data_IF_873179599265
#
_entry.id   IF_873179599265
#
_cell.length_a   1.000
_cell.length_b   1.000
_cell.length_c   1.000
_cell.angle_alpha   90.00
_cell.angle_beta   90.00
_cell.angle_gamma   90.00
#
_symmetry.space_group_name_H-M   'P 1'
#
loop_
_entity.id
_entity.type
_entity.pdbx_description
1 polymer ?
#
# COMPACT_ATOMS: atom_id res chain seq x y z
N UNK A 1 52.71 -30.10 50.22
CA UNK A 1 51.30 -30.03 51.03
C UNK A 1 49.89 -30.07 50.39
N UNK A 2 48.82 -30.79 50.54
CA UNK A 2 47.65 -31.16 49.88
C UNK A 2 46.64 -30.13 50.86
N UNK A 3 44.87 -30.37 50.35
CA UNK A 3 44.36 -30.71 49.71
C UNK A 3 43.33 -30.15 48.72
N UNK A 4 43.36 -30.76 47.63
CA UNK A 4 41.62 -31.70 47.65
C UNK A 4 40.14 -30.68 47.84
N UNK A 5 39.26 -30.26 47.03
CA UNK A 5 38.73 -31.29 46.40
C UNK A 5 37.47 -30.91 45.26
N UNK A 6 37.25 -31.18 43.80
CA UNK A 6 36.02 -31.51 43.59
C UNK A 6 34.36 -30.91 43.34
N UNK A 7 33.96 -31.06 42.03
CA UNK A 7 32.76 -30.72 41.77
C UNK A 7 32.33 -30.92 40.30
N UNK A 8 31.99 -31.97 39.56
CA UNK A 8 31.59 -32.48 38.16
C UNK A 8 29.96 -31.80 37.75
N UNK A 9 29.67 -31.40 36.64
CA UNK A 9 28.63 -30.94 36.16
C UNK A 9 28.04 -31.17 35.21
N UNK A 10 28.63 -31.78 34.00
CA UNK A 10 28.31 -31.75 32.75
C UNK A 10 26.34 -32.08 32.42
N UNK A 11 26.09 -30.90 32.10
CA UNK A 11 24.12 -30.54 31.53
C UNK A 11 24.08 -30.89 29.95
N UNK A 12 24.21 -31.84 29.40
CA UNK A 12 23.76 -31.78 27.80
C UNK A 12 22.07 -31.56 27.85
N UNK A 13 21.90 -30.26 26.61
CA UNK A 13 21.24 -29.57 26.82
C UNK A 13 20.40 -30.49 25.39
N UNK A 14 19.46 -31.54 25.30
CA UNK A 14 18.43 -32.33 24.71
C UNK A 14 17.33 -31.25 24.70
N UNK A 15 17.36 -30.99 23.24
CA UNK A 15 16.10 -30.14 22.58
C UNK A 15 14.85 -31.41 22.62
N UNK A 16 14.13 -30.77 23.74
CA UNK A 16 12.93 -31.50 24.04
C UNK A 16 11.98 -30.65 22.57
N UNK A 17 11.47 -31.68 21.72
CA UNK A 17 10.50 -30.96 20.46
C UNK A 17 9.05 -31.29 21.49
N UNK A 18 8.40 -29.90 21.20
CA UNK A 18 6.99 -29.62 22.26
C UNK A 18 6.20 -30.54 21.33
N UNK A 19 5.65 -31.36 21.97
CA UNK A 19 4.48 -31.90 21.15
C UNK A 19 3.67 -31.28 21.39
N UNK A 20 2.48 -31.28 20.43
CA UNK A 20 1.29 -30.59 20.67
C UNK A 20 0.36 -30.81 21.38
N UNK A 21 -0.15 -30.78 23.14
CA UNK A 21 -1.07 -31.59 23.62
C UNK A 21 -2.37 -31.28 22.40
N UNK A 22 -2.54 -32.37 22.49
CA UNK A 22 -4.16 -32.61 21.84
C UNK A 22 -5.38 -32.37 22.87
N UNK A 23 -6.06 -30.94 22.34
CA UNK A 23 -6.79 -30.40 22.92
C UNK A 23 -7.90 -31.24 22.53
N UNK A 24 -8.66 -31.45 24.00
CA UNK A 24 -10.24 -32.46 23.75
C UNK A 24 -11.08 -31.15 23.30
N UNK A 25 -11.85 -32.02 22.43
CA UNK A 25 -12.36 -31.88 21.63
C UNK A 25 -13.76 -31.07 22.21
N UNK A 26 -14.65 -29.85 22.35
CA UNK A 26 -15.83 -29.23 23.01
C UNK A 26 -16.54 -30.06 22.24
N UNK A 27 -17.60 -30.67 22.93
CA UNK A 27 -19.04 -31.81 22.35
C UNK A 27 -20.19 -30.86 22.04
N UNK A 28 -20.09 -29.51 22.22
CA UNK A 28 -21.42 -28.57 21.78
C UNK A 28 -20.09 -27.24 20.90
N UNK A 29 -19.43 -27.17 20.85
CA UNK A 29 -18.80 -26.30 20.05
C UNK A 29 -19.25 -25.92 18.75
N UNK A 30 -19.34 -24.53 18.20
CA UNK A 30 -20.04 -24.26 16.97
C UNK A 30 -19.07 -24.46 15.78
N UNK A 31 -20.34 -24.91 14.85
CA UNK A 31 -19.41 -25.41 13.52
C UNK A 31 -17.65 -24.66 13.18
N UNK A 32 -17.46 -23.65 13.27
CA UNK A 32 -16.82 -23.15 12.73
C UNK A 32 -15.09 -23.12 13.51
N UNK A 33 -15.39 -23.52 15.19
CA UNK A 33 -14.39 -24.29 15.93
C UNK A 33 -13.98 -25.12 15.58
N UNK A 34 -14.83 -26.07 15.12
CA UNK A 34 -15.11 -27.55 15.12
C UNK A 34 -13.64 -27.50 14.00
N UNK A 35 -14.49 -26.84 13.06
CA UNK A 35 -13.83 -27.25 11.41
C UNK A 35 -12.29 -26.36 11.57
N UNK A 36 -12.55 -25.65 12.57
CA UNK A 36 -10.94 -24.91 12.89
C UNK A 36 -9.77 -25.92 13.72
N UNK A 37 -10.42 -26.75 14.23
CA UNK A 37 -9.75 -27.69 15.44
C UNK A 37 -9.42 -27.08 16.15
N UNK A 38 -10.14 -25.93 17.00
CA UNK A 38 -9.77 -25.23 18.26
C UNK A 38 -11.08 -25.35 19.09
N UNK A 39 -10.54 -25.15 20.54
CA UNK A 39 -11.38 -25.14 21.64
C UNK A 39 -12.47 -23.76 21.61
N UNK A 40 -13.82 -24.32 21.48
CA UNK A 40 -14.97 -23.21 21.28
C UNK A 40 -15.15 -22.66 22.84
N UNK A 41 -15.79 -21.80 23.15
CA UNK A 41 -16.17 -21.01 24.61
C UNK A 41 -17.39 -21.27 24.59
N UNK A 42 -18.65 -21.59 23.59
CA UNK A 42 -20.02 -22.13 23.38
C UNK A 42 -20.88 -20.82 24.16
N UNK A 43 -20.20 -19.49 23.76
CA UNK A 43 -20.95 -18.75 24.18
C UNK A 43 -22.39 -18.07 22.62
N UNK A 44 -22.82 -17.60 23.33
CA UNK A 44 -24.41 -17.75 22.22
C UNK A 44 -24.83 -16.42 22.12
N UNK A 45 -25.04 -15.50 20.77
CA UNK A 45 -25.34 -16.03 19.41
C UNK A 45 -24.04 -16.37 19.00
N UNK A 46 -22.97 -16.06 19.13
CA UNK A 46 -21.99 -16.33 18.69
C UNK A 46 -20.62 -16.38 19.80
N UNK A 47 -19.68 -17.25 19.45
CA UNK A 47 -18.78 -17.41 20.26
C UNK A 47 -17.76 -16.69 20.09
N UNK A 48 -16.58 -16.01 21.13
CA UNK A 48 -15.66 -14.94 21.44
C UNK A 48 -14.59 -15.60 19.60
N UNK A 49 -13.95 -16.50 19.68
CA UNK A 49 -13.24 -16.97 19.21
C UNK A 49 -13.92 -16.50 17.18
N UNK A 50 -15.18 -16.89 16.71
CA UNK A 50 -15.52 -16.39 15.67
C UNK A 50 -16.10 -14.81 15.49
N UNK A 51 -16.41 -14.39 16.51
CA UNK A 51 -16.85 -12.71 16.62
C UNK A 51 -15.42 -11.91 16.86
N UNK A 52 -14.04 -12.42 17.13
CA UNK A 52 -12.55 -11.90 16.84
C UNK A 52 -12.36 -12.13 15.85
N UNK A 53 -12.84 -13.54 15.11
CA UNK A 53 -12.16 -13.61 13.54
C UNK A 53 -13.27 -13.20 12.36
N UNK A 54 -14.61 -12.67 12.76
CA UNK A 54 -15.69 -12.59 11.97
C UNK A 54 -16.31 -13.44 11.31
N UNK A 55 -15.88 -14.29 11.87
CA UNK A 55 -16.86 -15.61 11.07
C UNK A 55 -17.94 -16.02 11.39
N UNK A 56 -18.87 -16.19 10.80
CA UNK A 56 -20.40 -17.17 10.34
C UNK A 56 -20.06 -18.45 11.60
N UNK A 57 -20.87 -17.81 12.89
CA UNK A 57 -20.63 -18.76 13.92
C UNK A 57 -22.37 -19.38 14.17
N UNK A 58 -22.58 -20.72 13.41
CA UNK A 58 -22.91 -21.33 13.56
C UNK A 58 -23.25 -22.78 14.72
N UNK A 59 -24.21 -23.11 15.78
CA UNK A 59 -24.23 -24.02 16.91
C UNK A 59 -25.18 -25.07 16.32
N UNK A 60 -24.66 -26.44 16.33
CA UNK A 60 -25.59 -27.60 16.00
C UNK A 60 -26.95 -27.27 16.96
N UNK A 61 -28.15 -27.10 16.11
CA UNK A 61 -29.51 -27.22 17.11
C UNK A 61 -29.75 -28.22 17.81
N UNK A 62 -30.17 -28.13 19.08
CA UNK A 62 -30.53 -28.84 19.37
C UNK A 62 -31.75 -30.07 19.56
N UNK A 63 -31.81 -30.62 19.48
CA UNK A 63 -33.20 -31.59 19.26
C UNK A 63 -33.82 -31.82 20.45
N UNK A 64 -35.34 -30.99 20.21
CA UNK A 64 -36.51 -30.80 20.81
C UNK A 64 -36.98 -31.38 21.48
N UNK A 65 -37.25 -32.37 22.85
CA UNK A 65 -38.23 -33.53 22.82
C UNK A 65 -39.70 -33.14 22.32
N UNK A 66 -40.50 -34.29 21.90
CA UNK A 66 -41.43 -34.19 21.88
C UNK A 66 -42.27 -34.31 22.91
N UNK A 67 -43.57 -33.38 22.93
CA UNK A 67 -44.69 -33.45 23.97
C UNK A 67 -45.83 -33.20 23.56
N UNK A 68 -46.71 -33.69 23.15
CA UNK A 68 -48.02 -34.10 23.05
C UNK A 68 -48.79 -33.47 24.24
N UNK A 69 -50.61 -33.55 24.43
CA UNK A 69 -51.32 -32.67 23.33
C UNK A 69 -52.34 -32.14 24.63
N UNK A 70 -53.30 -30.94 23.82
CA UNK A 70 -54.52 -29.86 24.42
C UNK A 70 -55.30 -30.75 25.51
N UNK A 71 -56.76 -30.22 26.14
CA UNK A 71 -56.86 -28.64 25.62
C UNK A 71 -57.83 -28.23 26.66
N UNK A 72 -58.65 -27.32 26.75
CA UNK A 72 -58.87 -25.88 25.67
C UNK A 72 -59.68 -24.52 26.95
N UNK A 73 -59.58 -23.26 26.12
CA UNK A 73 -60.46 -22.31 26.16
C UNK A 73 -60.33 -20.65 24.95
N UNK A 74 -61.45 -20.32 24.72
CA UNK A 74 -61.14 -19.29 23.71
C UNK A 74 -61.53 -18.48 24.21
N UNK A 75 -62.17 -16.88 23.55
CA UNK A 75 -61.18 -16.23 22.40
C UNK A 75 -61.79 -14.92 22.22
N UNK A 76 -60.61 -14.13 21.32
CA UNK A 76 -61.35 -12.93 20.71
C UNK A 76 -60.02 -12.44 19.04
N UNK A 77 -60.58 -12.97 18.30
CA UNK A 77 -60.89 -11.90 16.96
C UNK A 77 -60.35 -11.26 16.45
N UNK A 78 -60.01 -10.98 15.56
CA UNK A 78 -60.68 -11.03 13.58
C UNK A 78 -59.47 -10.85 12.43
N UNK A 79 -59.80 -11.29 11.25
CA UNK A 79 -59.87 -10.54 10.15
C UNK A 79 -58.57 -10.16 9.38
N UNK A 80 -58.04 -10.00 8.26
CA UNK A 80 -58.46 -11.08 7.28
C UNK A 80 -57.33 -11.35 6.15
N UNK A 81 -56.84 -12.39 5.95
CA UNK A 81 -55.90 -12.78 4.28
C UNK A 81 -56.88 -12.24 3.20
N UNK A 82 -56.50 -12.90 1.86
CA UNK A 82 -55.60 -13.61 1.37
C UNK A 82 -54.80 -13.79 0.06
N UNK A 83 -54.26 -15.01 -0.28
CA UNK A 83 -54.24 -15.79 -1.65
C UNK A 83 -52.99 -15.46 -2.41
N UNK A 84 -51.92 -16.08 -3.07
CA UNK A 84 -51.93 -17.42 -3.09
C UNK A 84 -50.97 -17.57 -4.31
N UNK A 85 -50.26 -18.31 -4.49
CA UNK A 85 -50.05 -19.47 -4.03
C UNK A 85 -48.60 -20.63 -4.63
N UNK A 86 -48.44 -21.79 -4.26
CA UNK A 86 -47.44 -22.58 -4.27
C UNK A 86 -46.92 -23.44 -5.92
N UNK A 87 -45.83 -23.87 -5.65
CA UNK A 87 -45.40 -25.44 -5.78
C UNK A 87 -44.18 -25.49 -6.46
N UNK A 88 -43.01 -25.52 -5.44
CA UNK A 88 -42.30 -27.18 -5.12
C UNK A 88 -42.15 -27.52 -6.84
N UNK A 89 -40.84 -27.95 -7.16
CA UNK A 89 -40.20 -29.31 -7.22
C UNK A 89 -38.59 -29.01 -7.82
N UNK A 90 -38.05 -29.62 -7.20
CA UNK A 90 -36.46 -29.98 -7.75
C UNK A 90 -36.28 -31.40 -8.18
N UNK A 91 -35.56 -32.32 -9.24
CA UNK A 91 -34.53 -32.30 -9.04
C UNK A 91 -33.34 -32.61 -10.50
N UNK A 92 -32.08 -32.44 -9.88
CA UNK A 92 -30.87 -33.17 -10.36
C UNK A 92 -30.62 -33.72 -12.18
N UNK A 93 -29.45 -33.31 -11.98
CA UNK A 93 -28.20 -34.21 -13.23
C UNK A 93 -28.23 -34.03 -14.55
N UNK A 94 -26.85 -33.57 -15.16
CA UNK A 94 -25.51 -33.85 -15.61
C UNK A 94 -24.25 -33.65 -16.16
N UNK A 95 -23.82 -33.39 -15.67
CA UNK A 95 -22.28 -33.73 -16.64
C UNK A 95 -21.95 -33.51 -17.72
N UNK A 96 -21.17 -32.80 -18.56
CA UNK A 96 -20.03 -33.04 -19.81
C UNK A 96 -18.63 -32.20 -19.69
N UNK A 97 -17.75 -32.98 -19.74
CA UNK A 97 -16.65 -32.73 -19.90
C UNK A 97 -15.88 -32.03 -21.13
N UNK A 98 -15.10 -30.80 -21.25
CA UNK A 98 -14.52 -30.91 -22.65
C UNK A 98 -13.02 -29.77 -22.36
N UNK A 99 -11.62 -30.87 -22.44
CA UNK A 99 -10.49 -29.80 -22.02
C UNK A 99 -10.26 -29.30 -23.08
N UNK A 100 -9.96 -27.68 -22.40
CA UNK A 100 -9.48 -26.86 -23.92
C UNK A 100 -8.17 -26.19 -23.17
N UNK A 101 -6.64 -26.47 -23.52
CA UNK A 101 -5.79 -25.76 -23.56
C UNK A 101 -5.63 -24.08 -22.82
N UNK A 102 -5.55 -24.15 -22.32
CA UNK A 102 -5.79 -22.15 -21.51
C UNK A 102 -4.23 -22.18 -22.00
N UNK A 103 -4.22 -21.20 -22.87
CA UNK A 103 -2.73 -19.89 -23.41
C UNK A 103 -2.78 -19.31 -22.28
N UNK A 104 -1.56 -18.66 -21.43
CA UNK A 104 -1.41 -17.98 -20.88
C UNK A 104 -1.76 -16.03 -21.14
N UNK A 105 -2.93 -16.04 -20.26
CA UNK A 105 -3.91 -14.45 -20.24
C UNK A 105 -2.29 -13.27 -20.50
N UNK A 106 -2.82 -12.38 -21.45
CA UNK A 106 -1.81 -11.24 -21.40
C UNK A 106 -2.17 -10.06 -20.66
N UNK A 107 -1.20 -9.94 -19.78
CA UNK A 107 -1.56 -8.94 -18.21
C UNK A 107 -1.81 -7.63 -19.53
N UNK A 108 -3.14 -7.02 -19.12
CA UNK A 108 -3.39 -5.69 -19.66
C UNK A 108 -2.49 -4.70 -18.75
N UNK A 109 -2.10 -3.58 -19.53
CA UNK A 109 -0.91 -3.00 -18.51
C UNK A 109 -2.14 -1.62 -18.26
N UNK A 110 -1.91 -1.18 -16.49
CA UNK A 110 -2.44 -0.33 -15.93
C UNK A 110 -3.71 0.99 -16.98
N UNK A 111 -4.73 1.22 -16.52
CA UNK A 111 -5.35 1.90 -17.61
C UNK A 111 -4.85 3.40 -18.21
N UNK A 112 -4.20 3.59 -17.22
CA UNK A 112 -3.79 4.99 -17.85
C UNK A 112 -2.58 5.14 -18.99
N UNK A 113 -2.09 3.97 -19.23
CA UNK A 113 -1.04 3.78 -20.33
C UNK A 113 -1.83 3.45 -21.46
N UNK A 114 -2.88 2.95 -21.22
CA UNK A 114 -3.88 2.36 -22.43
C UNK A 114 -4.17 3.46 -23.50
N UNK A 115 -3.86 3.77 -24.50
CA UNK A 115 -4.62 4.64 -25.45
C UNK A 115 -5.38 4.63 -25.74
N UNK A 116 -6.38 4.14 -25.85
CA UNK A 116 -8.17 3.80 -26.25
C UNK A 116 -8.82 2.38 -25.93
N UNK A 117 -9.05 3.20 -24.10
CA UNK A 117 -10.08 2.35 -23.41
C UNK A 117 -11.20 3.97 -23.52
N UNK A 118 -11.80 4.15 -24.53
CA UNK A 118 -12.97 4.58 -24.22
C UNK A 118 -14.20 4.20 -23.73
N UNK A 119 -14.13 4.46 -22.63
CA UNK A 119 -15.59 3.70 -21.97
C UNK A 119 -16.76 5.40 -21.91
N UNK A 120 -17.84 4.72 -22.43
CA UNK A 120 -19.03 5.86 -22.89
C UNK A 120 -19.37 5.98 -21.50
N UNK A 121 -19.48 7.28 -20.61
CA UNK A 121 -19.91 7.89 -19.50
C UNK A 121 -21.65 7.73 -19.72
N UNK A 122 -22.43 7.86 -18.96
CA UNK A 122 -23.65 8.21 -19.35
C UNK A 122 -23.93 9.76 -18.64
N UNK A 123 -23.80 10.71 -19.01
CA UNK A 123 -24.06 11.80 -18.43
C UNK A 123 -24.88 11.83 -17.78
N UNK A 124 -25.27 12.20 -16.49
CA UNK A 124 -25.91 12.59 -15.22
C UNK A 124 -25.50 14.19 -15.19
N UNK A 125 -25.84 15.31 -15.26
CA UNK A 125 -25.51 16.72 -15.72
C UNK A 125 -25.71 16.95 -14.10
N UNK A 126 -24.53 17.13 -13.09
CA UNK A 126 -24.60 17.95 -11.93
C UNK A 126 -23.45 18.57 -12.02
N UNK A 127 -22.95 19.52 -12.33
CA UNK A 127 -21.59 20.52 -12.46
C UNK A 127 -21.62 20.89 -10.67
N UNK A 128 -20.63 19.65 -10.17
CA UNK A 128 -19.73 20.12 -9.03
C UNK A 128 -17.90 20.35 -9.16
N UNK A 129 -17.29 21.10 -8.99
CA UNK A 129 -16.62 22.03 -9.23
C UNK A 129 -15.47 21.23 -8.87
N UNK A 130 -14.63 20.54 -9.65
CA UNK A 130 -13.13 19.84 -9.18
C UNK A 130 -12.02 20.26 -8.36
N UNK A 131 -12.53 20.43 -7.27
CA UNK A 131 -11.54 20.19 -5.96
C UNK A 131 -10.76 19.11 -5.60
N UNK A 132 -9.62 18.94 -5.68
CA UNK A 132 -8.66 17.84 -5.25
C UNK A 132 -9.10 17.53 -4.34
N UNK A 133 -9.66 16.02 -3.61
CA UNK A 133 -10.02 15.84 -2.57
C UNK A 133 -8.85 16.77 -1.47
N UNK A 134 -9.11 16.96 -0.01
CA UNK A 134 -8.63 17.96 0.52
C UNK A 134 -7.23 17.60 0.92
N UNK A 135 -6.47 17.36 0.17
CA UNK A 135 -5.18 16.93 0.30
C UNK A 135 -4.11 17.11 2.34
N UNK A 136 -5.46 18.29 3.27
CA UNK A 136 -4.25 18.83 4.46
C UNK A 136 -5.20 17.89 5.46
N UNK A 137 -6.48 17.46 5.32
CA UNK A 137 -7.09 16.58 6.37
C UNK A 137 -6.42 15.18 6.81
N UNK A 138 -5.71 14.55 6.03
CA UNK A 138 -4.78 13.11 6.43
C UNK A 138 -3.57 13.60 6.99
N UNK A 139 -3.20 14.98 7.23
CA UNK A 139 -1.51 15.28 7.81
C UNK A 139 -2.31 16.09 8.88
N UNK A 140 -3.37 17.02 8.64
CA UNK A 140 -3.40 18.04 9.99
C UNK A 140 -3.70 17.23 11.39
N UNK A 141 -4.02 15.80 11.08
CA UNK A 141 -4.64 15.00 12.60
C UNK A 141 -3.69 14.55 13.17
N UNK A 142 -2.33 14.37 12.62
CA UNK A 142 -1.67 13.36 13.45
C UNK A 142 -0.44 14.53 14.11
N UNK A 143 -0.47 14.89 15.26
CA UNK A 143 0.82 15.13 16.26
C UNK A 143 1.09 16.52 16.18
N UNK A 144 0.41 17.41 16.36
CA UNK A 144 0.64 19.26 16.55
C UNK A 144 -0.23 19.57 17.58
N UNK A 145 -0.05 18.80 18.61
CA UNK A 145 -1.19 19.70 20.03
C UNK A 145 0.13 19.72 21.25
N UNK A 146 0.02 20.94 21.28
CA UNK A 146 0.91 21.92 22.80
C UNK A 146 1.73 22.65 21.98
N UNK A 147 1.94 23.77 22.42
CA UNK A 147 0.66 24.27 23.39
C UNK A 147 1.11 26.28 22.83
N UNK A 148 -0.19 27.16 23.21
CA UNK A 148 -0.82 28.38 22.45
C UNK A 148 0.57 29.78 22.88
N UNK A 149 0.69 30.40 21.81
CA UNK A 149 0.09 32.13 21.72
C UNK A 149 0.08 32.34 20.57
N UNK A 150 -1.12 33.17 20.45
CA UNK A 150 -1.58 33.91 19.75
C UNK A 150 -0.94 34.97 18.85
N UNK A 151 -0.34 34.98 17.72
CA UNK A 151 0.07 36.65 17.31
C UNK A 151 -0.88 36.29 16.24
N UNK A 152 -0.70 37.95 15.44
CA UNK A 152 -1.62 37.93 14.28
C UNK A 152 -0.88 37.99 13.14
N UNK A 153 -1.59 37.00 12.10
CA UNK A 153 -0.35 36.36 10.63
C UNK A 153 -0.54 37.88 10.12
N UNK A 154 0.58 38.22 9.67
CA UNK A 154 0.39 39.47 8.74
C UNK A 154 -0.11 38.31 7.46
N UNK A 155 -0.58 39.59 6.46
CA UNK A 155 -1.14 39.35 5.22
C UNK A 155 -0.68 38.82 4.05
N UNK A 156 0.76 39.03 4.12
CA UNK A 156 1.74 38.77 3.33
C UNK A 156 2.63 37.66 3.27
N UNK A 157 2.56 36.51 2.96
CA UNK A 157 3.80 35.12 2.95
C UNK A 157 4.67 35.43 2.50
N UNK A 158 5.95 35.46 3.45
CA UNK A 158 7.28 36.00 3.40
C UNK A 158 7.62 35.81 2.08
N UNK A 159 8.31 37.21 1.50
CA UNK A 159 8.82 36.65 -0.01
C UNK A 159 9.94 35.72 0.00
N UNK A 160 10.26 34.20 -0.60
CA UNK A 160 10.46 33.56 -0.69
C UNK A 160 12.21 33.79 -0.63
N UNK A 161 12.89 34.52 0.42
CA UNK A 161 14.20 34.51 0.63
C UNK A 161 15.17 33.08 -0.07
N UNK A 162 15.58 32.90 -1.06
CA UNK A 162 16.63 31.97 -1.41
C UNK A 162 17.71 32.51 -1.27
N UNK A 163 18.43 31.52 -0.62
CA UNK A 163 19.71 31.43 0.48
C UNK A 163 20.78 30.80 -0.67
N UNK A 164 22.27 30.54 0.07
CA UNK A 164 23.05 30.19 0.00
C UNK A 164 22.92 28.61 0.27
N UNK A 165 21.94 28.47 1.22
CA UNK A 165 21.85 26.97 1.18
C UNK A 165 20.77 26.38 0.48
N UNK A 166 19.87 27.10 -0.19
CA UNK A 166 19.75 26.33 -1.32
C UNK A 166 20.17 26.00 -2.52
N UNK A 167 21.23 26.81 -2.85
CA UNK A 167 22.00 26.47 -4.40
C UNK A 167 22.87 24.62 -3.69
N UNK A 168 23.26 24.93 -2.32
CA UNK A 168 24.30 23.68 -1.32
C UNK A 168 23.05 22.57 -1.64
N UNK A 169 21.81 22.44 -1.36
CA UNK A 169 20.59 21.87 -1.65
C UNK A 169 20.24 21.36 -3.38
N UNK A 170 20.07 22.57 -3.94
CA UNK A 170 20.07 22.28 -5.50
C UNK A 170 21.39 21.29 -6.46
N UNK A 171 22.82 21.76 -5.88
CA UNK A 171 23.64 20.97 -6.10
C UNK A 171 23.62 19.31 -5.65
N UNK A 172 23.20 19.30 -4.88
CA UNK A 172 23.00 17.58 -3.67
C UNK A 172 22.19 16.95 -4.06
N UNK A 173 20.94 18.08 -4.70
CA UNK A 173 20.04 17.08 -5.83
C UNK A 173 20.61 16.41 -6.95
N UNK A 174 21.49 17.27 -7.82
CA UNK A 174 21.95 17.01 -9.14
C UNK A 174 23.09 15.79 -8.44
N UNK A 175 23.81 15.40 -7.60
CA UNK A 175 24.48 14.57 -6.80
C UNK A 175 23.71 13.32 -6.62
N UNK A 176 22.67 13.18 -6.20
CA UNK A 176 22.37 12.37 -5.25
C UNK A 176 21.58 11.10 -5.77
N UNK A 177 21.76 11.70 -7.86
CA UNK A 177 21.50 9.87 -8.55
C UNK A 177 20.26 9.16 -8.10
N UNK A 178 19.12 10.15 -7.56
CA UNK A 178 17.78 9.72 -7.42
C UNK A 178 17.09 8.90 -8.74
N UNK A 179 17.98 9.22 -10.21
CA UNK A 179 17.80 9.15 -11.17
C UNK A 179 18.85 9.01 -12.00
N UNK A 180 19.35 8.35 -13.45
CA UNK A 180 20.26 9.24 -14.13
C UNK A 180 20.45 10.61 -14.18
N UNK A 181 21.61 10.53 -14.40
CA UNK A 181 22.36 12.14 -14.46
C UNK A 181 21.41 13.22 -15.40
N UNK A 182 21.00 12.39 -16.84
CA UNK A 182 20.48 13.33 -17.68
C UNK A 182 18.76 13.31 -17.28
N UNK A 183 18.27 12.30 -16.51
CA UNK A 183 16.44 12.32 -16.11
C UNK A 183 16.54 13.48 -15.25
N UNK A 184 17.44 13.72 -14.35
CA UNK A 184 18.04 15.01 -12.81
C UNK A 184 17.67 16.14 -13.54
N UNK A 185 18.38 16.08 -14.72
CA UNK A 185 18.66 17.71 -15.23
C UNK A 185 17.23 18.04 -15.51
N UNK A 186 16.82 17.15 -16.43
CA UNK A 186 15.29 17.50 -16.81
C UNK A 186 14.34 18.05 -15.35
N UNK A 187 14.06 17.54 -14.38
CA UNK A 187 13.28 17.88 -13.22
C UNK A 187 14.02 19.30 -12.78
N UNK A 188 15.45 19.33 -12.46
CA UNK A 188 15.99 20.74 -12.29
C UNK A 188 15.72 21.62 -13.10
N UNK A 189 15.12 21.34 -14.29
CA UNK A 189 15.45 22.42 -15.27
C UNK A 189 13.95 23.03 -15.62
N UNK A 190 12.93 22.00 -15.32
CA UNK A 190 11.49 22.39 -15.49
C UNK A 190 11.20 23.09 -13.70
N UNK A 191 11.99 22.52 -12.83
CA UNK A 191 11.40 23.41 -11.55
C UNK A 191 11.86 24.49 -12.01
N UNK A 192 13.18 25.20 -12.31
CA UNK A 192 13.79 26.83 -12.37
C UNK A 192 12.88 27.42 -13.51
N UNK A 193 12.97 26.75 -14.60
CA UNK A 193 11.85 27.18 -15.41
C UNK A 193 10.50 28.57 -15.40
N UNK A 194 9.59 27.09 -14.16
CA UNK A 194 8.79 27.55 -13.55
C UNK A 194 8.42 27.97 -12.21
N UNK A 195 9.47 28.39 -11.46
CA UNK A 195 10.15 28.80 -10.61
C UNK A 195 9.51 30.35 -10.05
N UNK A 196 9.08 30.99 -11.31
CA UNK A 196 8.02 32.30 -10.88
C UNK A 196 6.78 32.21 -10.63
N UNK A 197 6.35 31.20 -11.63
CA UNK A 197 5.19 30.92 -11.19
C UNK A 197 4.21 29.85 -10.72
N UNK A 198 5.38 28.88 -10.48
CA UNK A 198 5.06 27.33 -9.90
C UNK A 198 6.10 27.13 -8.95
N UNK A 199 6.64 27.58 -8.10
CA UNK A 199 7.58 27.96 -6.89
C UNK A 199 7.82 26.43 -6.55
N UNK A 200 6.72 26.00 -5.73
CA UNK A 200 5.94 24.93 -5.09
C UNK A 200 7.23 23.38 -5.77
N UNK A 201 7.10 23.43 -6.91
CA UNK A 201 7.78 22.77 -7.46
C UNK A 201 9.75 21.96 -6.86
N UNK A 202 10.15 23.45 -7.36
CA UNK A 202 11.42 24.02 -6.47
C UNK A 202 11.40 23.44 -5.23
N UNK A 203 10.52 24.08 -4.46
CA UNK A 203 10.59 24.16 -3.03
C UNK A 203 10.84 22.89 -2.63
N UNK A 204 9.38 21.56 -3.29
CA UNK A 204 9.41 20.39 -3.10
C UNK A 204 10.78 19.73 -3.04
N UNK A 205 11.92 19.96 -4.51
CA UNK A 205 12.72 19.29 -4.86
C UNK A 205 14.31 19.86 -3.97
N UNK A 206 13.95 20.92 -3.17
CA UNK A 206 14.55 21.33 -2.06
C UNK A 206 14.76 20.69 -1.07
N UNK A 207 13.45 20.03 -0.69
CA UNK A 207 12.78 19.38 0.69
C UNK A 207 13.25 18.17 0.26
N UNK A 208 13.45 17.12 -0.45
CA UNK A 208 14.05 15.83 -0.24
C UNK A 208 15.30 16.24 -0.65
N UNK A 209 16.31 16.98 -1.00
CA UNK A 209 17.76 17.31 -1.06
C UNK A 209 18.06 17.74 0.40
N UNK A 210 17.34 18.25 1.06
CA UNK A 210 17.57 18.79 2.45
C UNK A 210 17.52 17.65 3.34
N UNK A 211 16.29 16.92 3.02
CA UNK A 211 16.20 15.56 4.59
C UNK A 211 17.08 14.31 3.74
N UNK A 212 17.54 14.56 2.48
CA UNK A 212 18.33 13.23 2.28
C UNK A 212 19.92 13.93 2.58
N UNK A 213 20.44 15.31 2.64
CA UNK A 213 21.56 15.77 3.75
C UNK A 213 21.48 15.72 5.10
N UNK A 214 19.94 15.46 5.98
CA UNK A 214 19.87 15.44 6.99
C UNK A 214 20.31 13.94 7.47
N UNK A 215 19.99 12.57 6.09
CA UNK A 215 20.33 11.51 6.64
C UNK A 215 22.05 10.73 6.42
N UNK A 216 22.47 11.57 5.09
CA UNK A 216 23.91 11.41 5.04
C UNK A 216 24.98 12.00 6.58
N UNK A 217 24.52 13.07 6.89
CA UNK A 217 24.90 13.93 7.53
C UNK A 217 24.93 13.34 8.87
N UNK A 218 23.98 12.06 9.49
CA UNK A 218 23.87 11.94 10.80
C UNK A 218 24.99 11.61 11.76
N UNK A 219 26.21 10.95 11.10
CA UNK A 219 27.50 10.49 11.56
C UNK A 219 28.34 11.97 11.74
N UNK A 220 28.47 12.70 11.53
CA UNK A 220 29.27 13.77 11.52
C UNK A 220 28.88 14.67 12.13
N UNK A 221 27.23 15.11 12.73
CA UNK A 221 26.97 15.85 13.42
C UNK A 221 25.13 16.33 13.68
N UNK A 222 24.88 15.98 14.96
CA UNK A 222 23.57 15.97 14.94
C UNK A 222 22.37 16.89 14.94
N UNK A 223 23.35 18.16 15.50
CA UNK A 223 22.90 19.32 15.32
C UNK A 223 22.15 20.44 13.69
N UNK A 224 23.76 19.50 12.66
CA UNK A 224 23.59 19.74 11.32
C UNK A 224 22.74 19.00 10.68
N UNK A 225 22.75 17.88 11.19
CA UNK A 225 20.92 16.86 10.39
C UNK A 225 19.89 17.54 11.34
N UNK A 226 19.67 17.61 12.41
CA UNK A 226 18.24 18.22 12.90
C UNK A 226 18.05 20.14 12.26
N UNK A 227 19.78 20.51 12.00
CA UNK A 227 19.03 22.49 10.91
C UNK A 227 18.65 21.40 9.65
N UNK A 228 19.06 20.77 8.92
CA UNK A 228 18.78 20.35 7.68
C UNK A 228 17.00 19.50 7.56
N UNK A 229 16.85 18.45 8.69
CA UNK A 229 15.44 18.59 8.51
C UNK A 229 14.06 20.11 9.08
N UNK A 230 15.05 20.29 9.90
CA UNK A 230 13.78 21.86 9.59
C UNK A 230 13.82 22.38 8.28
N UNK A 231 15.13 22.57 7.95
CA UNK A 231 14.61 22.98 6.41
C UNK A 231 13.51 22.25 5.33
N UNK A 232 13.78 21.27 5.41
CA UNK A 232 13.00 20.46 4.59
C UNK A 232 11.82 20.61 4.96
N UNK A 233 11.41 20.25 6.00
CA UNK A 233 9.52 20.55 6.91
C UNK A 233 9.11 22.46 6.34
N UNK A 234 10.07 22.81 6.55
CA UNK A 234 9.43 24.42 6.22
C UNK A 234 9.66 24.62 4.31
N UNK A 235 10.40 23.80 3.97
CA UNK A 235 10.08 24.31 2.15
C UNK A 235 9.37 23.72 1.61
N UNK A 236 9.10 22.39 2.54
CA UNK A 236 7.52 21.02 1.90
C UNK A 236 6.36 21.83 2.55
N UNK A 237 6.68 23.06 3.73
CA UNK A 237 4.97 23.50 4.71
C UNK A 237 4.52 25.04 3.28
N UNK A 238 6.00 25.18 2.74
CA UNK A 238 5.99 26.99 1.77
C UNK A 238 5.20 25.82 0.53
N UNK A 239 5.90 25.00 0.24
CA UNK A 239 5.54 24.19 -1.36
C UNK A 239 3.85 24.22 -1.14
N UNK A 240 3.71 23.01 0.23
CA UNK A 240 2.13 22.94 -0.07
C UNK A 240 1.58 24.17 -0.04
N UNK A 241 1.84 25.09 0.90
CA UNK A 241 1.05 26.22 0.68
C UNK A 241 0.48 27.42 -0.28
N UNK A 242 1.79 26.75 -1.44
CA UNK A 242 1.57 27.60 -2.42
C UNK A 242 1.03 27.05 -3.58
N UNK A 243 1.32 25.42 -3.49
CA UNK A 243 0.48 24.50 -4.32
C UNK A 243 -1.52 24.89 -3.91
N UNK A 244 -1.64 24.63 -2.38
CA UNK A 244 -3.29 25.07 -2.10
C UNK A 244 -3.67 26.52 -2.92
N UNK A 245 -3.06 27.03 -2.72
CA UNK A 245 -3.24 28.38 -3.36
C UNK A 245 -3.28 28.58 -4.88
N UNK A 246 -2.18 27.82 -5.69
CA UNK A 246 -2.31 27.36 -6.88
C UNK A 246 -3.84 26.59 -7.70
N UNK A 247 -3.67 26.12 -6.41
CA UNK A 247 -4.90 25.21 -6.42
C UNK A 247 -6.21 25.71 -6.87
N UNK A 248 -6.74 26.88 -6.06
CA UNK A 248 -7.75 28.14 -6.30
C UNK A 248 -7.97 28.91 -7.40
N UNK A 249 -6.71 29.18 -8.01
CA UNK A 249 -6.85 29.37 -9.04
C UNK A 249 -7.37 28.61 -10.44
N UNK A 250 -8.57 28.91 -10.76
CA UNK A 250 -8.73 27.32 -11.80
C UNK A 250 -8.70 28.03 -12.98
N UNK A 251 -8.73 29.32 -13.49
CA UNK A 251 -8.24 29.90 -14.74
C UNK A 251 -7.17 29.13 -15.64
N UNK A 252 -6.05 28.91 -14.63
CA UNK A 252 -5.12 28.39 -15.31
C UNK A 252 -4.44 27.21 -14.78
N UNK A 253 -5.48 26.41 -14.48
CA UNK A 253 -5.23 24.90 -13.91
C UNK A 253 -4.32 24.04 -15.00
N UNK A 254 -4.86 24.43 -16.39
CA UNK A 254 -4.39 23.55 -17.53
C UNK A 254 -2.67 23.78 -18.39
N UNK A 255 -2.11 25.29 -17.83
CA UNK A 255 -1.27 25.89 -18.37
C UNK A 255 -0.29 25.29 -17.30
N UNK A 256 -0.32 25.26 -15.89
CA UNK A 256 0.68 24.98 -14.88
C UNK A 256 0.50 23.59 -14.98
N UNK A 257 -0.49 22.70 -15.69
CA UNK A 257 -0.42 21.07 -15.85
C UNK A 257 0.71 20.65 -15.24
N UNK A 258 2.10 20.80 -16.33
CA UNK A 258 3.16 19.57 -16.18
C UNK A 258 3.55 20.60 -14.68
N UNK A 259 3.95 21.46 -14.00
CA UNK A 259 4.63 22.08 -12.83
C UNK A 259 3.82 21.57 -12.16
N UNK A 260 2.43 21.39 -11.68
CA UNK A 260 1.38 21.03 -10.93
C UNK A 260 1.66 19.30 -10.60
N UNK A 261 2.02 18.52 -11.57
CA UNK A 261 2.06 16.87 -11.94
C UNK A 261 3.73 16.94 -11.35
N UNK A 262 4.03 17.96 -11.59
CA UNK A 262 5.92 17.41 -11.32
C UNK A 262 5.83 17.34 -9.71
N UNK A 263 5.09 18.93 -9.21
CA UNK A 263 5.26 18.71 -7.77
C UNK A 263 4.57 17.36 -6.76
N UNK A 264 3.39 17.25 -7.34
CA UNK A 264 2.68 16.15 -6.73
C UNK A 264 3.33 14.86 -7.09
N UNK A 265 4.22 14.57 -7.80
CA UNK A 265 4.92 13.53 -7.96
C UNK A 265 6.39 13.22 -7.03
N UNK A 266 7.19 14.47 -6.85
CA UNK A 266 7.90 14.73 -6.26
C UNK A 266 7.88 14.53 -4.62
N UNK A 267 6.03 15.34 -4.02
CA UNK A 267 5.92 14.93 -2.63
C UNK A 267 5.18 13.73 -3.12
N UNK A 268 5.01 12.48 -3.59
CA UNK A 268 4.61 11.38 -3.60
C UNK A 268 6.02 11.12 -3.53
N UNK A 269 7.08 10.98 -4.21
CA UNK A 269 8.31 10.21 -3.97
C UNK A 269 8.91 10.72 -2.42
N UNK A 270 8.77 11.64 -2.25
CA UNK A 270 9.25 11.99 -0.81
C UNK A 270 8.01 11.18 0.32
N UNK A 271 7.25 11.08 0.32
CA UNK A 271 6.43 10.42 1.73
C UNK A 271 6.31 8.92 1.40
N UNK A 272 6.40 8.68 0.32
CA UNK A 272 7.15 7.42 0.06
C UNK A 272 8.34 6.90 0.64
N UNK A 273 9.59 7.85 0.46
CA UNK A 273 10.82 7.40 0.89
C UNK A 273 10.56 7.94 3.04
N UNK A 274 9.79 8.94 2.69
CA UNK A 274 9.59 8.53 4.83
C UNK A 274 8.97 7.66 5.35
N UNK A 275 7.77 6.99 4.83
CA UNK A 275 7.09 5.79 4.98
C UNK A 275 8.13 4.62 4.96
N UNK A 276 9.34 4.51 3.89
CA UNK A 276 9.62 3.48 3.98
C UNK A 276 10.96 3.65 4.74
N UNK A 277 11.31 4.89 5.22
CA UNK A 277 12.48 5.01 6.27
C UNK A 277 12.65 5.12 7.23
N UNK A 278 11.63 6.60 7.45
CA UNK A 278 11.52 7.20 9.04
C UNK A 278 10.56 6.36 9.56
N UNK A 279 9.72 6.31 9.54
CA UNK A 279 8.19 5.80 9.97
C UNK A 279 7.94 4.06 10.54
N UNK A 280 9.12 3.92 10.73
CA UNK A 280 9.44 2.24 11.27
C UNK A 280 8.64 2.07 12.18
N UNK A 281 8.67 2.77 13.37
CA UNK A 281 8.84 2.05 14.99
C UNK A 281 7.70 1.31 15.00
N UNK A 282 6.55 0.93 14.29
CA UNK A 282 5.41 -0.10 14.34
C UNK A 282 4.87 -0.55 13.28
N UNK A 283 4.74 -1.86 13.37
CA UNK A 283 3.50 -2.12 12.25
C UNK A 283 2.37 -1.47 11.93
N UNK A 284 1.21 -1.25 12.63
CA UNK A 284 0.47 -0.64 12.69
C UNK A 284 1.10 1.16 12.27
N UNK A 285 1.78 1.82 12.68
CA UNK A 285 2.34 2.98 11.92
C UNK A 285 2.80 2.94 10.56
N UNK A 286 3.13 1.69 10.37
CA UNK A 286 3.81 1.40 8.88
C UNK A 286 2.78 1.31 8.18
N UNK A 287 1.85 0.56 8.20
CA UNK A 287 0.99 0.10 7.14
C UNK A 287 -0.39 1.27 7.54
N UNK A 288 -0.55 1.91 8.18
CA UNK A 288 -1.42 3.22 8.28
C UNK A 288 -0.46 4.80 7.44
N UNK A 289 0.97 5.04 7.50
CA UNK A 289 1.56 5.86 7.05
C UNK A 289 1.53 5.16 5.63
N UNK A 290 1.70 3.70 5.12
CA UNK A 290 2.10 3.39 3.32
C UNK A 290 0.72 3.49 2.89
N UNK A 291 -0.85 3.61 3.47
CA UNK A 291 -2.00 3.55 2.87
C UNK A 291 -2.17 4.85 2.90
N UNK A 292 -1.76 6.31 3.42
CA UNK A 292 -1.86 7.44 3.17
C UNK A 292 -1.05 7.79 2.20
N UNK A 293 -0.14 7.14 1.99
CA UNK A 293 1.17 7.54 1.12
C UNK A 293 0.06 7.47 -0.29
N UNK A 294 -0.32 5.62 -0.22
CA UNK A 294 -0.88 5.40 -1.97
C UNK A 294 -2.11 6.39 -1.95
N UNK A 295 -2.78 6.59 -1.43
CA UNK A 295 -3.73 7.71 -1.48
C UNK A 295 -3.46 9.22 -1.81
N UNK A 296 -1.92 9.50 -1.66
CA UNK A 296 -1.64 10.72 -1.87
C UNK A 296 -1.11 10.46 -3.41
N UNK A 297 -0.56 9.12 -3.59
CA UNK A 297 -0.17 8.89 -5.19
C UNK A 297 -1.43 8.41 -6.24
N UNK A 298 -2.78 8.65 -5.30
CA UNK A 298 -4.05 8.60 -6.51
C UNK A 298 -3.86 10.13 -6.74
N UNK A 299 -3.86 11.19 -6.31
CA UNK A 299 -3.88 12.54 -6.50
C UNK A 299 -2.83 12.44 -7.56
N UNK A 300 -1.49 11.99 -7.81
CA UNK A 300 -0.65 12.01 -9.37
C UNK A 300 -1.31 10.95 -10.31
N UNK A 301 -2.33 10.20 -10.05
CA UNK A 301 -3.02 8.80 -11.00
C UNK A 301 -4.03 9.99 -11.52
N UNK A 302 -4.73 10.94 -10.69
CA UNK A 302 -5.94 11.07 -11.10
C UNK A 302 -6.01 12.55 -11.92
N UNK A 303 -4.62 12.87 -12.20
CA UNK A 303 -4.45 14.44 -12.74
C UNK A 303 -3.60 13.52 -13.92
N UNK A 304 -2.80 12.66 -13.85
CA UNK A 304 -1.82 12.13 -15.19
C UNK A 304 -2.83 11.32 -16.19
N UNK A 305 -3.77 10.85 -15.65
CA UNK A 305 -4.68 9.99 -16.39
C UNK A 305 -5.32 10.83 -17.88
N UNK A 306 -5.83 12.12 -17.72
CA UNK A 306 -6.85 12.75 -18.49
C UNK A 306 -5.38 13.74 -18.91
N UNK A 307 -4.81 13.86 -18.67
CA UNK A 307 -3.48 14.88 -19.00
C UNK A 307 -2.43 14.47 -19.61
N UNK A 308 -1.86 13.11 -19.76
CA UNK A 308 -1.44 11.68 -20.32
C UNK A 308 -0.42 12.70 -21.40
N UNK A 309 -1.22 12.80 -22.21
CA UNK A 309 -0.69 13.52 -23.58
C UNK A 309 -0.46 14.81 -23.91
N UNK A 310 -0.45 15.66 -23.01
CA UNK A 310 0.21 16.65 -22.33
C UNK A 310 1.42 16.57 -21.25
N UNK A 311 1.66 15.29 -20.97
CA UNK A 311 3.31 14.91 -20.50
C UNK A 311 4.29 14.30 -21.11
N UNK A 312 3.96 13.76 -22.15
CA UNK A 312 4.27 13.02 -23.31
C UNK A 312 4.93 13.94 -24.19
N UNK A 313 4.31 14.82 -24.45
CA UNK A 313 4.69 16.33 -25.65
C UNK A 313 5.91 17.17 -24.25
N UNK A 314 5.35 16.96 -22.89
CA UNK A 314 6.48 18.16 -21.83
C UNK A 314 8.02 17.15 -21.90
N UNK A 315 9.10 17.92 -21.69
CA UNK A 315 10.11 17.47 -21.03
C UNK A 315 10.31 16.52 -20.23
N UNK A 316 9.42 16.14 -19.53
CA UNK A 316 9.18 14.96 -18.56
C UNK A 316 8.70 13.67 -19.29
N UNK A 317 8.30 13.25 -20.91
CA UNK A 317 8.31 12.27 -22.17
C UNK A 317 9.37 11.54 -21.51
N UNK A 318 10.76 11.11 -21.18
CA UNK A 318 11.25 10.20 -21.20
C UNK A 318 10.72 8.73 -20.12
N UNK A 319 10.02 9.40 -18.77
CA UNK A 319 9.79 9.36 -17.57
C UNK A 319 8.56 8.46 -18.13
N UNK A 320 7.57 8.75 -18.88
CA UNK A 320 6.65 7.65 -19.45
C UNK A 320 6.90 6.86 -20.17
N UNK A 321 7.74 7.11 -21.43
CA UNK A 321 7.87 6.53 -22.21
C UNK A 321 8.98 5.53 -22.41
N UNK A 322 9.87 5.19 -21.63
CA UNK A 322 10.53 4.17 -21.15
C UNK A 322 9.99 3.04 -19.99
N UNK A 323 9.11 3.88 -18.81
CA UNK A 323 7.87 2.52 -18.53
C UNK A 323 6.99 1.82 -19.56
N UNK A 324 6.49 2.60 -20.30
CA UNK A 324 5.44 2.18 -21.64
C UNK A 324 6.28 0.97 -22.29
N UNK A 325 7.55 1.34 -22.98
CA UNK A 325 7.75 0.62 -24.30
C UNK A 325 8.43 -0.54 -23.17
N UNK A 326 9.41 -0.45 -21.96
CA UNK A 326 9.64 -1.72 -20.78
C UNK A 326 7.94 -2.92 -20.48
N UNK A 327 7.24 -1.83 -20.57
CA UNK A 327 5.80 -2.76 -20.22
C UNK A 327 5.68 -3.64 -21.11
N UNK A 328 5.33 -3.39 -22.83
CA UNK A 328 5.71 -3.54 -23.73
C UNK A 328 6.25 -4.63 -23.85
N UNK A 329 7.68 -4.68 -24.34
CA UNK A 329 8.61 -5.39 -23.95
C UNK A 329 8.28 -7.12 -23.67
N UNK A 330 8.16 -8.13 -24.21
CA UNK A 330 8.29 -9.32 -24.23
C UNK A 330 8.89 -10.14 -23.28
N UNK A 331 9.44 -9.99 -22.45
CA UNK A 331 9.83 -10.41 -21.01
C UNK A 331 9.07 -10.85 -20.19
N UNK A 332 8.41 -11.48 -19.73
CA UNK A 332 7.11 -11.35 -18.85
C UNK A 332 7.63 -12.90 -17.49
N UNK A 333 8.12 -11.98 -16.79
CA UNK A 333 8.18 -12.89 -15.21
C UNK A 333 6.94 -13.76 -14.81
N UNK A 334 6.85 -14.49 -14.12
CA UNK A 334 5.82 -15.49 -12.98
C UNK A 334 6.02 -14.93 -11.70
N UNK A 335 6.60 -14.25 -11.37
CA UNK A 335 7.55 -13.50 -9.78
C UNK A 335 5.94 -13.88 -8.60
N UNK A 336 4.85 -13.09 -8.91
CA UNK A 336 3.65 -13.17 -8.45
C UNK A 336 2.88 -14.29 -8.39
N UNK A 337 2.80 -15.31 -9.77
CA UNK A 337 2.44 -16.28 -10.14
C UNK A 337 1.87 -17.22 -9.37
N UNK A 338 3.07 -17.80 -8.04
CA UNK A 338 2.02 -18.34 -6.73
C UNK A 338 1.24 -17.55 -6.13
N UNK A 339 1.81 -15.83 -5.79
CA UNK A 339 0.46 -15.65 -4.69
C UNK A 339 -0.70 -15.29 -5.50
N UNK A 340 -0.83 -14.61 -6.54
CA UNK A 340 -2.05 -15.07 -7.21
C UNK A 340 -2.99 -15.91 -7.11
N UNK A 341 -2.17 -16.93 -7.76
CA UNK A 341 -3.17 -19.01 -7.34
C UNK A 341 -3.27 -18.73 -5.74
N UNK A 342 -2.51 -18.34 -5.05
CA UNK A 342 -3.19 -18.33 -3.27
C UNK A 342 -4.26 -17.46 -3.22
N UNK A 343 -4.26 -16.51 -3.58
CA UNK A 343 -5.31 -15.11 -3.71
C UNK A 343 -6.84 -15.77 -3.91
N UNK A 344 -6.23 -16.04 -5.00
CA UNK A 344 -8.03 -16.87 -5.73
C UNK A 344 -8.47 -17.93 -5.18
N UNK A 345 -7.54 -18.63 -4.37
CA UNK A 345 -7.98 -19.49 -3.69
C UNK A 345 -8.12 -19.57 -2.19
N UNK A 346 -8.35 -18.55 -1.88
CA UNK A 346 -8.56 -17.70 -0.40
C UNK A 346 -10.14 -17.70 0.10
N UNK A 347 -10.39 -17.76 1.60
CA UNK A 347 -11.41 -17.69 2.07
C UNK A 347 -11.57 -16.30 2.23
N UNK A 348 -11.51 -15.54 1.47
CA UNK A 348 -11.64 -14.02 1.83
C UNK A 348 -12.96 -13.63 0.45
N UNK A 349 -13.56 -12.84 0.88
CA UNK A 349 -14.79 -12.22 0.17
C UNK A 349 -14.35 -12.42 -1.10
N UNK A 350 -15.24 -11.96 -2.71
CA UNK A 350 -14.96 -12.09 -4.02
C UNK A 350 -14.42 -10.28 -4.35
N UNK A 351 -15.04 -9.31 -3.38
CA UNK A 351 -14.33 -7.92 -3.75
C UNK A 351 -12.85 -7.93 -3.03
N UNK A 352 -12.45 -8.49 -2.41
CA UNK A 352 -11.27 -8.56 -1.55
C UNK A 352 -9.99 -9.75 -2.43
N UNK A 353 -10.42 -10.72 -2.79
CA UNK A 353 -10.07 -11.55 -3.84
C UNK A 353 -9.37 -10.71 -4.99
N UNK A 354 -10.55 -10.16 -6.09
CA UNK A 354 -10.70 -9.04 -6.86
C UNK A 354 -9.47 -7.82 -6.53
N UNK A 355 -9.40 -7.46 -5.26
CA UNK A 355 -8.77 -6.22 -4.92
C UNK A 355 -7.38 -6.67 -4.92
N UNK A 356 -6.97 -7.82 -4.00
CA UNK A 356 -5.50 -8.62 -4.19
C UNK A 356 -5.03 -8.75 -5.21
N UNK A 357 -5.58 -9.55 -5.82
CA UNK A 357 -5.25 -10.26 -7.23
C UNK A 357 -4.93 -8.98 -8.12
N UNK A 358 -5.53 -7.98 -8.27
CA UNK A 358 -5.44 -6.61 -9.13
C UNK A 358 -4.07 -6.08 -8.75
N UNK A 359 -3.78 -6.05 -7.36
CA UNK A 359 -2.52 -5.19 -6.94
C UNK A 359 -1.47 -6.65 -6.99
N UNK A 360 -1.40 -7.74 -7.14
CA UNK A 360 -0.69 -8.89 -7.59
C UNK A 360 -0.03 -8.85 -9.11
N UNK A 361 -1.08 -8.69 -9.71
CA UNK A 361 -0.92 -8.62 -11.54
C UNK A 361 -0.05 -6.88 -11.54
N UNK A 362 -0.90 -6.02 -10.65
CA UNK A 362 0.10 -4.43 -11.01
C UNK A 362 1.61 -4.54 -10.42
N UNK A 363 1.30 -5.37 -9.56
CA UNK A 363 2.90 -6.07 -8.63
C UNK A 363 4.15 -6.84 -9.89
N UNK A 364 3.22 -7.71 -10.69
CA UNK A 364 3.94 -8.44 -11.75
C UNK A 364 4.10 -7.44 -13.02
N UNK A 365 3.57 -6.64 -13.22
CA UNK A 365 3.67 -5.68 -14.42
C UNK A 365 5.17 -4.90 -14.02
N UNK A 366 5.15 -4.31 -12.34
CA UNK A 366 6.15 -3.84 -11.76
C UNK A 366 7.36 -4.56 -12.56
N UNK A 367 7.63 -5.63 -11.98
CA UNK A 367 8.23 -6.61 -11.60
C UNK A 367 9.18 -6.41 -13.07
N UNK A 368 8.19 -6.88 -14.64
CA UNK A 368 8.28 -6.83 -15.72
C UNK A 368 8.89 -5.31 -16.15
N UNK A 369 8.41 -4.40 -15.86
CA UNK A 369 8.91 -2.92 -16.58
C UNK A 369 10.33 -3.17 -15.71
N UNK A 370 10.64 -3.44 -14.02
CA UNK A 370 11.95 -3.30 -13.66
C UNK A 370 13.02 -3.93 -14.63
N UNK A 371 12.43 -5.41 -15.26
CA UNK A 371 13.67 -6.59 -16.16
C UNK A 371 13.64 -5.52 -17.28
N UNK A 372 12.73 -4.91 -17.93
CA UNK A 372 12.72 -4.47 -19.17
C UNK A 372 13.70 -2.83 -19.02
N UNK A 373 13.57 -2.63 -18.32
CA UNK A 373 14.11 -0.96 -17.98
C UNK A 373 15.90 -1.11 -17.97
N UNK A 374 16.54 -0.29 -18.27
CA UNK A 374 18.19 -0.89 -18.40
C UNK A 374 18.21 -0.01 -16.80
N UNK A 375 19.70 -0.37 -16.25
CA UNK A 375 19.79 -0.53 -14.72
C UNK A 375 19.75 0.83 -14.36
N UNK A 376 20.34 2.04 -15.16
CA UNK A 376 20.60 3.35 -14.69
C UNK A 376 18.93 3.88 -14.02
N UNK A 377 18.01 3.16 -14.60
CA UNK A 377 16.34 3.65 -14.20
C UNK A 377 15.35 2.46 -13.85
N UNK A 378 15.81 1.34 -13.89
CA UNK A 378 14.99 0.82 -13.45
C UNK A 378 14.36 0.68 -12.17
N UNK A 379 14.70 1.73 -11.15
CA UNK A 379 13.91 2.30 -10.21
C UNK A 379 12.83 2.85 -10.56
N UNK A 380 12.26 3.06 -11.46
CA UNK A 380 10.78 3.79 -11.93
C UNK A 380 10.16 2.86 -11.55
N UNK A 381 10.44 1.54 -11.59
CA UNK A 381 9.53 0.79 -11.71
C UNK A 381 9.00 0.29 -10.03
N UNK A 382 9.43 0.37 -9.57
CA UNK A 382 9.31 0.31 -7.89
C UNK A 382 8.68 1.68 -7.32
N UNK A 383 8.87 2.63 -7.58
CA UNK A 383 8.10 3.79 -7.44
C UNK A 383 6.65 4.04 -8.03
N UNK A 384 6.72 3.36 -9.66
CA UNK A 384 5.44 3.02 -9.92
C UNK A 384 4.51 2.80 -9.89
N UNK A 385 4.81 1.41 -9.18
CA UNK A 385 3.38 0.20 -8.58
C UNK A 385 3.38 1.10 -7.25
N UNK A 386 3.26 1.47 -6.39
CA UNK A 386 2.17 2.50 -5.41
C UNK A 386 1.53 3.69 -6.10
N UNK A 387 2.09 4.39 -7.48
CA UNK A 387 1.30 5.08 -8.15
C UNK A 387 0.01 4.36 -8.88
N UNK A 388 0.05 3.22 -9.16
CA UNK A 388 -0.60 2.75 -9.50
C UNK A 388 -1.85 2.02 -9.42
N UNK A 389 -1.43 1.35 -7.88
CA UNK A 389 -2.44 0.55 -7.13
C UNK A 389 -3.62 1.12 -7.10
N UNK A 390 -4.75 0.02 -7.06
CA UNK A 390 -5.96 -0.06 -6.68
C UNK A 390 -6.97 0.47 -5.89
N UNK A 391 -7.68 1.91 -5.93
CA UNK A 391 -7.76 2.61 -4.54
C UNK A 391 -8.47 0.66 -3.29
N UNK A 392 -9.13 0.06 -4.26
CA UNK A 392 -10.15 -1.04 -3.12
C UNK A 392 -9.07 -1.84 -2.80
N UNK A 393 -7.74 -2.19 -3.04
CA UNK A 393 -6.47 -2.64 -2.26
C UNK A 393 -6.26 -2.27 -0.98
N UNK A 394 -6.37 -0.80 -0.73
CA UNK A 394 -6.05 -0.19 0.41
C UNK A 394 -7.05 -1.10 1.75
N UNK A 395 -8.34 -0.91 1.40
CA UNK A 395 -9.35 -1.38 2.67
C UNK A 395 -8.58 -2.74 3.13
N UNK A 396 -8.04 -4.15 2.58
CA UNK A 396 -7.71 -4.92 3.18
C UNK A 396 -6.16 -4.94 3.74
N UNK A 397 -5.93 -4.03 3.26
CA UNK A 397 -4.24 -3.56 3.45
C UNK A 397 -4.29 -2.69 5.00
N UNK A 398 -5.84 -2.03 5.38
CA UNK A 398 -6.01 -1.65 6.97
C UNK A 398 -6.51 -2.67 7.60
N UNK A 399 -7.45 -3.26 6.95
CA UNK A 399 -7.75 -4.57 7.65
C UNK A 399 -6.66 -6.06 7.91
N UNK A 400 -5.31 -5.41 7.68
CA UNK A 400 -4.28 -6.70 8.00
C UNK A 400 -4.96 -8.02 7.16
N UNK A 401 -5.03 -8.01 6.16
CA UNK A 401 -5.81 -8.90 5.31
C UNK A 401 -4.14 -9.75 4.79
N UNK A 402 -4.00 -11.08 5.30
CA UNK A 402 -2.49 -11.99 4.94
C UNK A 402 -2.19 -11.49 3.16
N UNK A 403 -3.46 -11.96 3.24
CA UNK A 403 -3.25 -11.88 1.75
C UNK A 403 -2.76 -10.34 0.94
N UNK A 404 -3.37 -9.85 1.58
CA UNK A 404 -2.89 -8.24 0.97
C UNK A 404 -1.54 -8.21 1.36
N UNK A 405 -1.43 -8.27 2.85
CA UNK A 405 0.35 -8.08 3.27
C UNK A 405 1.43 -8.51 2.07
N UNK A 406 0.74 -9.96 2.11
CA UNK A 406 1.93 -10.73 1.18
C UNK A 406 2.30 -9.96 -0.20
N UNK A 407 1.01 -9.40 -0.70
CA UNK A 407 1.34 -8.67 -1.71
C UNK A 407 2.33 -7.68 -1.43
N UNK A 408 2.45 -6.63 -0.24
CA UNK A 408 3.37 -6.12 0.19
C UNK A 408 4.67 -6.29 0.46
N UNK A 409 4.54 -7.84 0.90
CA UNK A 409 6.05 -8.28 1.27
C UNK A 409 6.58 -8.83 -0.16
N UNK A 410 5.99 -9.11 -0.90
CA UNK A 410 6.27 -9.43 -2.63
C UNK A 410 6.89 -7.98 -3.28
N UNK A 411 5.89 -6.51 -2.92
CA UNK A 411 6.37 -5.29 -3.39
C UNK A 411 8.22 -5.22 -2.72
N UNK A 412 8.14 -5.60 -1.09
CA UNK A 412 9.47 -5.26 -0.80
C UNK A 412 10.28 -6.23 -1.18
N UNK A 413 10.46 -7.11 -1.87
CA UNK A 413 11.60 -7.60 -2.86
C UNK A 413 11.77 -6.77 -4.26
N UNK A 414 10.90 -6.47 -4.74
CA UNK A 414 11.29 -5.49 -5.82
C UNK A 414 11.65 -3.97 -5.12
N UNK A 415 11.42 -3.66 -3.84
CA UNK A 415 12.56 -2.63 -3.21
C UNK A 415 13.67 -2.93 -2.87
N UNK A 416 14.13 -4.01 -2.24
CA UNK A 416 15.00 -5.15 -2.09
C UNK A 416 16.35 -5.06 -3.45
N UNK A 417 15.36 -5.08 -4.62
CA UNK A 417 16.38 -5.16 -5.81
C UNK A 417 16.82 -4.10 -6.29
N UNK A 418 16.01 -3.08 -5.75
CA UNK A 418 16.52 -1.77 -6.00
C UNK A 418 17.37 -0.75 -5.11
N UNK A 419 17.53 -1.34 -4.02
CA UNK A 419 18.42 -0.81 -2.85
C UNK A 419 19.75 -0.46 -2.89
N UNK A 420 20.53 -0.34 -3.67
CA UNK A 420 21.75 0.64 -4.18
C UNK A 420 20.56 1.88 -4.47
N UNK A 421 19.86 2.11 -4.98
CA UNK A 421 19.35 3.88 -4.71
C UNK A 421 18.82 3.90 -3.23
N UNK A 422 19.16 5.30 -2.88
CA UNK A 422 19.29 5.75 -1.29
C UNK A 422 17.62 5.98 -0.33
N UNK A 423 16.93 6.03 -1.87
CA UNK A 423 15.58 6.56 -1.51
C UNK A 423 14.92 5.17 -0.43
N UNK A 424 15.61 3.65 -1.71
CA UNK A 424 15.15 2.39 -0.90
C UNK A 424 15.81 1.84 -0.08
N UNK A 425 17.02 1.85 -0.16
CA UNK A 425 18.46 1.56 0.95
C UNK A 425 17.61 0.12 1.56
N UNK A 426 17.40 0.19 2.65
CA UNK A 426 17.19 -1.57 3.55
C UNK A 426 15.70 -1.42 3.66
N UNK A 427 14.98 -0.69 2.78
CA UNK A 427 13.46 -0.69 3.10
C UNK A 427 12.83 -2.05 2.66
N UNK A 428 13.46 -2.61 1.52
CA UNK A 428 12.55 -4.14 1.00
C UNK A 428 13.12 -5.07 2.06
N UNK A 429 13.81 -5.04 2.82
CA UNK A 429 14.57 -6.29 3.32
C UNK A 429 13.25 -6.08 5.15
N UNK A 430 13.41 -4.36 5.27
CA UNK A 430 12.87 -4.08 6.32
C UNK A 430 11.71 -4.36 6.69
N UNK A 431 10.30 -3.99 5.31
CA UNK A 431 9.51 -4.50 4.62
C UNK A 431 9.25 -6.45 5.16
N UNK A 432 9.60 -6.83 4.26
CA UNK A 432 9.46 -8.52 4.05
C UNK A 432 9.55 -9.45 5.84
N UNK A 433 10.40 -8.67 6.30
CA UNK A 433 10.49 -8.82 7.60
C UNK A 433 9.59 -8.52 8.92
N UNK A 434 9.29 -7.55 8.36
CA UNK A 434 7.84 -6.71 9.19
C UNK A 434 6.57 -7.51 9.20
N UNK A 435 6.49 -7.64 7.79
CA UNK A 435 5.37 -8.54 7.62
C UNK A 435 5.56 -10.00 7.86
N UNK A 436 6.67 -10.60 7.71
CA UNK A 436 7.09 -12.14 8.29
C UNK A 436 6.45 -11.85 9.74
N UNK A 437 7.21 -11.42 10.15
CA UNK A 437 6.96 -11.18 12.20
C UNK A 437 5.15 -11.09 12.20
N UNK A 438 4.70 -10.03 11.56
CA UNK A 438 3.19 -10.20 11.86
C UNK A 438 2.67 -11.21 11.78
N UNK A 439 2.89 -11.49 10.39
CA UNK A 439 1.96 -12.84 9.70
C UNK A 439 2.26 -13.98 10.42
N UNK A 440 3.29 -14.28 11.10
CA UNK A 440 3.90 -15.48 11.90
C UNK A 440 3.56 -16.89 11.33
N UNK A 441 3.86 -17.99 11.71
CA UNK A 441 4.62 -19.18 11.17
C UNK A 441 3.46 -19.57 10.16
N UNK A 442 2.58 -19.42 10.47
CA UNK A 442 1.30 -20.00 9.27
C UNK A 442 1.86 -19.81 7.61
N UNK A 443 2.26 -18.64 7.56
CA UNK A 443 2.24 -18.09 6.34
C UNK A 443 3.52 -17.69 5.85
N UNK A 444 4.57 -19.25 6.53
CA UNK A 444 6.00 -18.85 6.28
C UNK A 444 5.98 -20.02 4.82
N UNK A 445 5.23 -20.57 4.37
CA UNK A 445 5.89 -21.21 2.87
C UNK A 445 5.08 -19.72 1.46
N UNK A 446 4.27 -19.41 1.73
CA UNK A 446 4.02 -17.77 1.23
C UNK A 446 5.01 -16.73 1.16
N UNK A 447 5.36 -16.89 2.48
CA UNK A 447 6.94 -16.05 2.36
C UNK A 447 8.43 -16.55 2.22
N UNK A 448 8.33 -17.85 1.63
CA UNK A 448 9.56 -17.94 1.53
C UNK A 448 10.69 -17.60 0.35
N UNK A 449 9.52 -17.39 -0.67
CA UNK A 449 10.45 -16.58 -2.08
C UNK A 449 10.72 -15.47 -1.39
N UNK A 450 10.14 -14.34 -1.03
CA UNK A 450 10.41 -13.52 -0.40
C UNK A 450 11.98 -12.89 0.12
N UNK A 451 11.48 -13.77 1.44
CA UNK A 451 13.12 -14.24 2.30
C UNK A 451 14.14 -14.77 1.97
N UNK A 452 13.70 -15.70 0.71
CA UNK A 452 15.15 -16.48 -0.16
C UNK A 452 15.96 -15.30 -1.32
N UNK A 453 15.05 -14.44 -1.80
CA UNK A 453 15.25 -13.28 -2.36
C UNK A 453 16.56 -11.95 -1.34
N UNK A 454 15.97 -12.15 -0.15
CA UNK A 454 17.05 -11.50 0.42
C UNK A 454 18.33 -12.09 1.00
N UNK A 455 18.44 -13.45 1.07
CA UNK A 455 19.81 -14.38 0.92
C UNK A 455 20.34 -14.42 -0.21
N UNK A 456 19.84 -14.48 -1.27
CA UNK A 456 20.70 -15.24 -2.94
C UNK A 456 21.87 -13.26 -3.07
N UNK A 457 21.14 -12.60 -2.62
CA UNK A 457 22.03 -11.11 -3.23
C UNK A 457 23.35 -11.00 -1.72
N UNK A 458 23.30 -11.65 -1.06
CA UNK A 458 24.41 -11.67 0.12
C UNK A 458 25.94 -12.18 -0.03
N UNK A 459 25.41 -13.14 -1.31
CA UNK A 459 26.72 -13.56 -1.59
C UNK A 459 27.19 -12.74 -3.29
#
# INVERSE_FOLDING_TARGET
>A
MPPRTSGSGSGSGAATAKLRRAHRKSRNGCWECKRRHIKCDENRPACSNCVISERTCSFPAQPTPAAAPTPPEQPVSSFNEPLSASQVESPADSISSTAASHRPSSIPPPSYLAPNSGFTSNIDDGAHSTSLPSFTESFAAADLSESPLSTPLPDALPTPYFTNKHLILLHHFRKSLLFDVDNVDIIIDLALDWSSEAPYALDQLLAISADHLAMTQVESSAESAASWRRIATELQTRALTHFNRDGQDTANHESRFVPRFLFSSLLSLHMLYDTLTQYRATFHVFIERFCNSVCLHRGVKSTSSPGYQTLIRSPLAPFFLGVRDAAELGDKGDECAPLITLIENSDLSPSAVEACSTAAHTLQWAFNVHRNLPKSVNVQAASAFPVVLSDNYIEPVRKHRPEALLVLAYYGVLLHRCRHVWLFGDSGAFLIHLIAEHLGSYWKDALRWPLEELERDQG
#
